data_IF_503559142648
#
_entry.id   IF_503559142648
#
_cell.length_a   1.000
_cell.length_b   1.000
_cell.length_c   1.000
_cell.angle_alpha   90.00
_cell.angle_beta   90.00
_cell.angle_gamma   90.00
#
_symmetry.space_group_name_H-M   'P 1'
#
loop_
_entity.id
_entity.type
_entity.pdbx_description
1 polymer ?
#
# COMPACT_ATOMS: atom_id res chain seq x y z
N UNK A 1 7.47 -21.05 1.68
CA UNK A 1 6.99 -19.73 0.47
C UNK A 1 6.11 -19.00 1.06
N UNK A 2 6.31 -17.37 1.53
CA UNK A 2 5.09 -16.36 0.99
C UNK A 2 4.45 -16.85 -0.22
N UNK A 3 3.70 -16.98 -0.18
CA UNK A 3 2.71 -17.32 -1.71
C UNK A 3 2.43 -16.14 -2.85
N UNK A 4 1.95 -16.11 -3.93
CA UNK A 4 1.99 -15.25 -5.19
C UNK A 4 0.63 -14.26 -4.58
N UNK A 5 -0.05 -13.58 -3.21
CA UNK A 5 -0.33 -12.97 -3.13
C UNK A 5 0.17 -11.08 -3.26
N UNK A 6 1.83 -11.25 -3.34
CA UNK A 6 2.41 -10.14 -2.77
C UNK A 6 2.05 -9.68 -4.34
N UNK A 7 2.38 -10.50 -5.74
CA UNK A 7 2.82 -9.97 -7.12
C UNK A 7 1.27 -9.69 -7.57
N UNK A 8 -0.44 -9.90 -7.04
CA UNK A 8 -1.25 -9.27 -7.16
C UNK A 8 -1.49 -8.03 -6.83
N UNK A 9 -1.35 -8.01 -5.97
CA UNK A 9 -1.46 -6.98 -4.62
C UNK A 9 -0.16 -5.83 -5.19
N UNK A 10 0.72 -5.73 -5.34
CA UNK A 10 1.30 -4.77 -6.18
C UNK A 10 1.14 -4.19 -7.31
N UNK A 11 0.73 -5.47 -8.40
CA UNK A 11 0.05 -4.97 -9.75
C UNK A 11 -0.99 -3.67 -9.92
N UNK A 12 -1.94 -4.09 -8.68
CA UNK A 12 -3.32 -3.72 -8.61
C UNK A 12 -3.04 -2.45 -8.24
N UNK A 13 -2.13 -2.21 -6.85
CA UNK A 13 -1.82 -0.87 -6.34
C UNK A 13 -1.20 -0.14 -7.45
N UNK A 14 -0.30 -0.47 -8.31
CA UNK A 14 0.52 0.33 -9.58
C UNK A 14 -0.82 0.65 -10.67
N UNK A 15 -1.26 0.03 -10.64
CA UNK A 15 -2.75 0.22 -12.03
C UNK A 15 -3.61 1.50 -11.49
N UNK A 16 -4.11 1.06 -9.79
CA UNK A 16 -4.76 2.23 -9.78
C UNK A 16 -4.16 3.61 -9.37
N UNK A 17 -2.68 3.56 -9.48
CA UNK A 17 -1.71 4.57 -9.04
C UNK A 17 -1.43 5.05 -10.50
N UNK A 18 -1.49 4.17 -11.93
CA UNK A 18 -1.71 4.93 -13.30
C UNK A 18 -3.12 5.26 -13.47
N UNK A 19 -3.72 5.64 -12.45
CA UNK A 19 -5.23 6.82 -12.62
C UNK A 19 -6.29 5.37 -13.06
N UNK A 20 -6.32 4.31 -13.32
CA UNK A 20 -6.74 3.11 -13.53
C UNK A 20 -8.48 3.60 -12.58
N UNK A 21 -9.22 2.99 -13.27
CA UNK A 21 -10.24 3.31 -12.61
C UNK A 21 -10.53 2.55 -11.03
N UNK A 22 -11.11 3.02 -10.09
CA UNK A 22 -10.62 2.36 -8.73
C UNK A 22 -12.40 2.32 -7.50
N UNK A 23 -13.30 1.80 -7.58
CA UNK A 23 -14.62 1.94 -6.34
C UNK A 23 -13.31 2.34 -5.11
N UNK A 24 -14.34 3.38 -4.10
CA UNK A 24 -13.97 3.83 -2.60
C UNK A 24 -13.87 2.01 -1.52
N UNK A 25 -14.79 1.28 -2.11
CA UNK A 25 -14.79 0.09 -1.56
C UNK A 25 -13.11 -0.75 -1.49
N UNK A 26 -12.79 -0.29 -3.17
CA UNK A 26 -11.65 -1.06 -3.54
C UNK A 26 -10.49 -0.26 -3.35
N UNK A 27 -10.71 0.70 -3.19
CA UNK A 27 -9.10 1.80 -2.43
C UNK A 27 -8.98 1.15 -0.94
N UNK A 28 -9.94 1.05 -0.14
CA UNK A 28 -10.13 0.67 0.97
C UNK A 28 -9.77 -0.47 1.47
N UNK A 29 -10.16 -1.56 0.81
CA UNK A 29 -9.27 -2.97 0.56
C UNK A 29 -8.01 -3.08 0.14
N UNK A 30 -7.60 -2.50 -1.06
CA UNK A 30 -6.09 -2.33 -0.98
C UNK A 30 -4.95 -1.43 -0.01
N UNK A 31 -5.99 -0.60 1.02
CA UNK A 31 -5.22 0.02 1.80
C UNK A 31 -5.10 -1.50 2.80
N UNK A 32 -6.33 -2.00 3.09
CA UNK A 32 -6.09 -2.97 4.30
C UNK A 32 -5.11 -3.92 4.12
N UNK A 33 -5.34 -4.49 2.66
CA UNK A 33 -4.02 -5.07 2.18
C UNK A 33 -2.93 -5.09 2.27
N UNK A 34 -2.33 -3.66 1.75
CA UNK A 34 -1.11 -2.87 1.69
C UNK A 34 -0.54 -2.79 3.21
N UNK A 35 -1.47 -2.39 4.53
CA UNK A 35 -0.97 -2.33 5.52
C UNK A 35 -0.84 -3.51 6.56
N UNK A 36 -1.42 -4.46 6.48
CA UNK A 36 -1.47 -6.02 6.68
C UNK A 36 0.15 -6.50 6.30
N UNK A 37 0.53 -6.42 5.09
CA UNK A 37 1.41 -6.58 3.82
C UNK A 37 2.88 -6.21 5.03
N UNK A 38 2.37 -4.43 5.13
CA UNK A 38 3.01 -3.60 5.60
C UNK A 38 3.91 -3.86 7.23
N UNK A 39 2.66 -4.63 7.93
CA UNK A 39 2.86 -5.43 9.08
C UNK A 39 3.53 -6.61 9.41
N UNK A 40 3.49 -7.27 8.19
CA UNK A 40 3.70 -8.21 8.06
C UNK A 40 5.63 -9.14 7.99
N UNK A 41 6.22 -7.81 7.05
CA UNK A 41 7.45 -7.28 6.45
C UNK A 41 8.16 -7.22 7.77
N UNK A 42 7.40 -6.11 8.58
CA UNK A 42 7.59 -5.32 9.62
C UNK A 42 8.35 -6.34 10.52
N UNK A 43 7.12 -6.67 11.06
CA UNK A 43 7.64 -8.28 11.95
C UNK A 43 8.85 -9.11 11.96
N UNK A 44 8.76 -9.52 10.44
CA UNK A 44 9.45 -10.72 9.94
C UNK A 44 11.02 -10.00 9.93
N UNK A 45 11.17 -8.69 9.97
CA UNK A 45 12.49 -7.63 9.57
C UNK A 45 13.17 -7.86 11.48
N UNK A 46 12.15 -7.43 12.15
CA UNK A 46 12.23 -7.06 13.36
C UNK A 46 12.55 -9.15 14.07
N UNK A 47 12.03 -9.99 13.52
CA UNK A 47 12.59 -10.88 14.29
C UNK A 47 13.83 -11.46 13.85
N UNK A 48 14.81 -10.93 12.38
CA UNK A 48 15.61 -11.49 12.01
C UNK A 48 16.69 -10.80 12.45
N UNK A 49 16.57 -9.68 12.94
CA UNK A 49 17.16 -8.50 13.57
C UNK A 49 17.58 -9.21 14.83
N UNK A 50 16.21 -9.61 15.58
CA UNK A 50 16.61 -9.67 16.66
C UNK A 50 17.40 -11.52 17.13
N UNK A 51 17.44 -11.99 15.86
CA UNK A 51 18.01 -13.12 15.69
C UNK A 51 19.10 -13.19 15.52
N UNK A 52 19.79 -11.75 14.30
CA UNK A 52 21.62 -11.37 14.20
C UNK A 52 21.79 -11.29 15.83
N UNK A 53 20.74 -10.50 16.59
CA UNK A 53 21.59 -10.04 17.88
C UNK A 53 22.08 -11.35 18.73
N UNK A 54 21.01 -11.96 18.89
CA UNK A 54 21.49 -13.47 19.47
C UNK A 54 22.68 -13.92 18.95
N UNK A 55 22.11 -13.91 17.42
CA UNK A 55 23.70 -15.53 16.76
C UNK A 55 25.14 -14.42 17.30
N UNK A 56 25.06 -12.91 17.28
CA UNK A 56 25.98 -12.41 17.61
C UNK A 56 26.72 -12.12 18.49
N UNK A 57 25.69 -12.79 19.80
CA UNK A 57 26.30 -12.89 21.74
C UNK A 57 26.49 -13.63 21.70
N UNK A 58 26.58 -15.14 20.93
CA UNK A 58 26.86 -16.54 21.21
C UNK A 58 27.96 -16.35 20.39
N UNK A 59 29.07 -16.43 20.95
CA UNK A 59 30.28 -16.59 19.81
C UNK A 59 30.79 -17.93 19.15
N UNK A 60 29.65 -19.44 19.85
CA UNK A 60 29.73 -21.02 19.37
C UNK A 60 29.00 -20.37 17.95
N UNK A 61 28.30 -19.55 17.84
CA UNK A 61 27.15 -19.51 16.33
C UNK A 61 27.93 -19.60 15.24
N UNK A 62 27.27 -20.66 14.31
CA UNK A 62 27.92 -20.23 13.03
C UNK A 62 27.77 -19.31 12.08
N UNK A 63 28.95 -18.92 11.52
CA UNK A 63 28.60 -17.82 10.51
C UNK A 63 27.58 -18.46 9.48
N UNK A 64 27.34 -18.99 8.86
CA UNK A 64 26.89 -19.58 8.16
C UNK A 64 25.01 -19.13 8.59
N UNK A 65 24.64 -19.56 9.49
CA UNK A 65 23.35 -19.01 10.24
C UNK A 65 23.20 -17.20 10.54
N UNK A 66 24.67 -16.46 10.84
CA UNK A 66 24.22 -14.94 10.67
C UNK A 66 24.58 -14.60 9.49
N UNK A 67 24.98 -15.02 8.01
CA UNK A 67 24.78 -14.60 6.77
C UNK A 67 23.85 -15.29 6.52
N UNK A 68 23.00 -16.14 6.73
CA UNK A 68 21.48 -16.43 6.54
C UNK A 68 20.56 -15.74 7.00
N UNK A 69 20.60 -14.90 7.95
CA UNK A 69 19.83 -13.78 8.44
C UNK A 69 20.13 -12.83 8.42
N UNK A 70 21.45 -12.52 7.90
CA UNK A 70 21.56 -10.85 7.07
C UNK A 70 21.24 -11.22 5.90
N UNK A 71 21.16 -12.09 4.81
CA UNK A 71 20.25 -12.10 3.76
C UNK A 71 19.16 -12.20 3.83
N UNK A 72 18.59 -12.23 4.52
CA UNK A 72 16.86 -12.12 4.80
C UNK A 72 16.53 -11.12 5.42
N UNK A 73 17.29 -9.86 5.89
CA UNK A 73 17.16 -9.10 6.45
C UNK A 73 17.58 -8.00 5.28
N UNK A 74 18.24 -8.41 3.88
CA UNK A 74 19.13 -7.76 3.17
C UNK A 74 17.39 -7.72 1.63
N UNK A 75 16.71 -8.93 2.01
CA UNK A 75 15.56 -9.23 1.07
C UNK A 75 14.32 -8.31 1.66
N UNK A 76 14.30 -8.44 2.74
CA UNK A 76 13.06 -7.76 3.82
C UNK A 76 13.03 -6.37 3.52
N UNK A 77 14.07 -5.82 3.66
CA UNK A 77 14.03 -4.34 3.85
C UNK A 77 13.49 -3.40 2.45
N UNK A 78 14.15 -3.81 1.26
CA UNK A 78 13.25 -3.23 0.00
C UNK A 78 11.95 -3.77 -0.43
N UNK A 79 11.18 -4.70 0.20
CA UNK A 79 9.77 -4.53 0.23
C UNK A 79 9.25 -4.10 1.23
N UNK A 80 9.54 -3.33 2.12
CA UNK A 80 9.20 -2.79 3.26
C UNK A 80 9.22 -1.33 2.99
N UNK A 81 10.40 -0.91 2.34
CA UNK A 81 10.29 0.02 1.36
C UNK A 81 8.98 0.39 0.28
N UNK A 82 9.47 -0.25 -0.45
CA UNK A 82 7.73 -0.81 -1.74
C UNK A 82 6.49 -0.58 -0.29
N UNK A 83 6.30 -1.21 -0.16
CA UNK A 83 4.78 -1.11 0.45
C UNK A 83 4.87 0.15 1.45
N UNK A 84 5.78 0.71 1.81
CA UNK A 84 5.31 2.01 2.57
C UNK A 84 5.03 3.23 1.29
N UNK A 85 6.37 2.97 0.31
CA UNK A 85 5.91 3.67 -0.82
C UNK A 85 4.75 3.87 -1.61
N UNK A 86 3.85 2.42 -1.53
CA UNK A 86 2.79 2.14 -1.89
C UNK A 86 1.76 2.59 -1.40
N UNK A 87 1.87 2.64 -0.38
CA UNK A 87 1.05 3.24 0.82
C UNK A 87 0.85 4.77 1.27
N UNK A 88 1.89 5.59 0.73
CA UNK A 88 1.79 6.80 0.87
C UNK A 88 1.30 7.05 -0.60
N UNK A 89 1.85 6.81 -1.31
CA UNK A 89 0.98 7.01 -3.24
C UNK A 89 -0.61 6.96 -2.84
N UNK A 90 -1.06 5.75 -2.48
CA UNK A 90 -2.40 5.33 -2.29
C UNK A 90 -3.13 6.24 -1.55
N UNK A 91 -2.65 6.53 -0.24
CA UNK A 91 -3.18 7.52 0.32
C UNK A 91 -3.66 8.95 -0.34
N UNK A 92 -2.22 9.07 -1.25
CA UNK A 92 -2.69 10.38 -2.11
C UNK A 92 -3.41 10.52 -3.22
N UNK A 93 -3.51 9.22 -4.07
CA UNK A 93 -4.73 8.75 -4.93
C UNK A 93 -5.95 8.93 -4.27
N UNK A 94 -6.30 8.40 -3.46
CA UNK A 94 -7.49 8.44 -2.42
C UNK A 94 -7.93 9.84 -2.46
N UNK A 95 -7.09 10.84 -1.96
CA UNK A 95 -7.33 11.86 -1.52
C UNK A 95 -7.62 12.91 -2.92
N UNK A 96 -6.97 12.95 -4.31
CA UNK A 96 -7.02 13.26 -5.52
C UNK A 96 -8.47 12.34 -5.95
N UNK A 97 -9.07 11.31 -5.62
CA UNK A 97 -10.26 11.00 -6.19
C UNK A 97 -11.27 11.61 -5.29
N UNK A 98 -11.31 11.74 -4.09
CA UNK A 98 -12.42 12.10 -3.22
C UNK A 98 -12.26 14.02 -3.54
N UNK A 99 -11.43 14.25 -3.94
CA UNK A 99 -11.28 15.85 -4.44
C UNK A 99 -12.24 15.75 -6.10
N UNK A 100 -11.77 15.46 -6.79
CA UNK A 100 -12.40 14.81 -7.85
C UNK A 100 -14.17 14.48 -7.61
N UNK A 101 -13.90 13.58 -7.00
CA UNK A 101 -15.53 13.56 -6.98
C UNK A 101 -16.43 14.81 -6.15
N UNK A 102 -16.03 15.10 -5.11
CA UNK A 102 -16.42 16.54 -4.43
C UNK A 102 -16.81 17.71 -5.62
N UNK A 103 -15.78 17.72 -6.24
CA UNK A 103 -15.87 18.90 -7.39
C UNK A 103 -17.15 18.39 -8.50
N UNK A 104 -17.25 17.47 -9.28
CA UNK A 104 -17.73 16.61 -9.40
C UNK A 104 -19.39 17.47 -9.39
N UNK A 105 -19.93 16.67 -8.07
CA UNK A 105 -20.92 16.93 -7.44
C UNK A 105 -21.66 18.58 -7.38
N UNK A 106 -19.95 19.26 -6.80
CA UNK A 106 -20.70 20.90 -6.81
C UNK A 106 -20.97 21.52 -8.38
N UNK A 107 -20.18 20.68 -9.39
CA UNK A 107 -20.11 21.33 -10.67
C UNK A 107 -21.63 21.06 -11.36
N UNK A 108 -22.25 19.56 -10.76
CA UNK A 108 -23.37 18.72 -11.57
C UNK A 108 -24.63 19.81 -10.69
N UNK A 109 -24.46 20.04 -9.52
CA UNK A 109 -25.39 20.90 -8.80
C UNK A 109 -25.49 22.52 -9.37
N UNK A 110 -24.58 23.24 -9.75
CA UNK A 110 -24.51 23.98 -10.24
C UNK A 110 -25.44 24.46 -11.53
N UNK A 111 -25.24 23.02 -12.13
CA UNK A 111 -25.38 23.08 -13.79
C UNK A 111 -26.91 22.94 -13.42
N UNK A 112 -27.75 21.79 -12.31
CA UNK A 112 -29.05 21.55 -12.19
C UNK A 112 -29.91 23.03 -12.19
N UNK A 113 -29.10 24.04 -10.98
CA UNK A 113 -29.88 24.85 -10.05
C UNK A 113 -29.89 26.28 -11.60
N UNK A 114 -28.72 26.10 -12.88
CA UNK A 114 -28.93 27.20 -13.85
C UNK A 114 -30.11 26.02 -15.27
N UNK A 115 -30.39 24.92 -15.05
CA UNK A 115 -31.88 24.86 -16.03
C UNK A 115 -32.91 26.46 -15.32
N UNK A 116 -33.02 26.80 -16.51
CA UNK A 116 -33.79 28.09 -15.96
C UNK A 116 -35.65 27.03 -16.16
N UNK A 117 -36.69 27.00 -14.83
CA UNK A 117 -37.90 26.43 -15.16
C UNK A 117 -38.59 27.03 -16.84
N UNK A 118 -38.82 26.34 -17.90
CA UNK A 118 -38.89 26.47 -19.22
C UNK A 118 -40.55 26.51 -18.90
N UNK A 119 -41.18 27.62 -18.28
CA UNK A 119 -42.49 28.17 -18.46
C UNK A 119 -43.56 27.41 -19.77
N UNK A 120 -44.28 26.63 -19.27
CA UNK A 120 -45.06 25.75 -19.92
C UNK A 120 -46.04 26.96 -20.81
N UNK A 121 -46.61 26.17 -21.58
CA UNK A 121 -48.22 26.61 -22.12
C UNK A 121 -48.79 25.13 -21.25
#
# INVERSE_FOLDING_TARGET
MPEPLDFALIRRLREVLDRRPATETELRTLKEQAEGWQRAVSGQLEASERRLLRLNANPASSLAQIAGELRRVEKLRPQLDEVRSLLGDLESRARELRTEWLLSQATSAKAANRRPDGRRP
#
